data_IF_317272761304
#
_entry.id   IF_317272761304
#
_cell.length_a   1.000
_cell.length_b   1.000
_cell.length_c   1.000
_cell.angle_alpha   90.00
_cell.angle_beta   90.00
_cell.angle_gamma   90.00
#
_symmetry.space_group_name_H-M   'P 1'
#
loop_
_entity.id
_entity.type
_entity.pdbx_description
1 polymer ?
#
# COMPACT_ATOMS: atom_id res chain seq x y z
N UNK A 1 56.04 11.96 5.07
CA UNK A 1 55.36 10.95 4.74
C UNK A 1 54.10 10.92 5.60
N UNK A 2 52.86 11.21 5.48
CA UNK A 2 51.67 11.16 6.25
C UNK A 2 50.97 10.74 5.72
N UNK A 3 50.33 8.73 5.12
CA UNK A 3 49.36 8.71 4.69
C UNK A 3 47.66 8.55 4.97
N UNK A 4 47.32 10.01 4.87
CA UNK A 4 45.69 9.96 4.98
C UNK A 4 45.35 8.73 4.54
N UNK A 5 44.62 7.95 5.10
CA UNK A 5 43.54 6.98 5.20
C UNK A 5 41.94 7.17 5.29
N UNK A 6 41.35 8.02 4.13
CA UNK A 6 40.10 7.96 3.95
C UNK A 6 39.21 6.54 3.70
N UNK A 7 38.40 6.08 4.93
CA UNK A 7 37.66 5.14 5.30
C UNK A 7 36.34 5.86 4.91
N UNK A 8 35.93 5.28 3.13
CA UNK A 8 34.64 5.44 2.92
C UNK A 8 33.58 4.41 3.67
N UNK A 9 32.86 4.64 4.47
CA UNK A 9 31.79 4.25 5.03
C UNK A 9 31.04 3.81 3.71
N UNK A 10 30.59 2.45 3.02
CA UNK A 10 29.86 2.47 2.26
C UNK A 10 28.46 2.67 3.07
N UNK A 11 27.30 3.14 2.35
CA UNK A 11 26.40 3.75 2.52
C UNK A 11 25.35 2.70 2.68
N UNK A 12 24.76 2.38 3.74
CA UNK A 12 23.97 1.38 3.68
C UNK A 12 22.94 1.52 2.87
N UNK A 13 22.14 1.51 1.91
CA UNK A 13 20.71 1.39 1.09
C UNK A 13 19.61 2.03 2.24
N UNK A 14 19.24 3.21 1.47
CA UNK A 14 18.52 3.96 2.68
C UNK A 14 17.19 3.10 2.39
N UNK A 15 16.40 2.25 3.21
CA UNK A 15 15.52 1.51 3.00
C UNK A 15 14.67 2.65 2.75
N UNK A 16 13.54 2.76 1.32
CA UNK A 16 12.90 4.15 1.27
C UNK A 16 11.37 3.26 1.47
N UNK A 17 11.02 3.30 2.50
CA UNK A 17 9.31 2.67 2.39
C UNK A 17 8.20 3.45 1.10
N UNK A 18 7.59 2.13 0.76
CA UNK A 18 6.83 2.24 -0.15
C UNK A 18 5.44 3.13 -0.17
N UNK A 19 4.85 3.78 -1.39
CA UNK A 19 3.84 4.49 -1.70
C UNK A 19 3.46 4.36 -2.61
N UNK A 20 2.32 4.82 -2.95
CA UNK A 20 1.31 4.57 -4.27
C UNK A 20 1.69 6.00 -4.51
N UNK A 21 2.46 5.49 -5.89
CA UNK A 21 2.60 7.05 -6.62
C UNK A 21 3.13 6.59 -8.20
N UNK A 22 2.77 7.64 -8.95
CA UNK A 22 3.30 7.13 -10.46
C UNK A 22 4.83 7.77 -10.66
N UNK A 23 5.49 6.69 -11.09
CA UNK A 23 6.97 7.32 -10.91
C UNK A 23 7.67 7.80 -12.90
N UNK A 24 6.82 7.08 -13.45
CA UNK A 24 6.92 7.81 -15.22
C UNK A 24 5.95 8.73 -15.01
N UNK A 25 6.12 10.05 -15.31
CA UNK A 25 5.48 11.63 -15.44
C UNK A 25 4.01 10.93 -16.66
N UNK A 26 4.47 9.92 -17.65
CA UNK A 26 3.11 9.68 -18.28
C UNK A 26 2.30 8.69 -17.46
N UNK A 27 2.00 8.39 -16.11
CA UNK A 27 1.26 7.51 -15.17
C UNK A 27 0.72 8.81 -14.77
N UNK A 28 -1.06 8.98 -15.42
CA UNK A 28 -1.68 9.68 -14.86
C UNK A 28 -3.18 9.18 -13.77
N UNK A 29 -4.26 9.36 -12.90
CA UNK A 29 -5.11 9.34 -12.85
C UNK A 29 -5.34 7.74 -11.75
N UNK A 30 -3.68 7.84 -11.41
CA UNK A 30 -3.79 6.50 -9.96
C UNK A 30 -4.27 6.71 -8.93
N UNK A 31 -5.79 5.08 -9.09
CA UNK A 31 -6.40 5.00 -8.03
C UNK A 31 -5.74 3.82 -7.80
N UNK A 32 -6.23 3.35 -6.51
CA UNK A 32 -6.44 2.00 -6.03
C UNK A 32 -7.66 2.24 -4.47
N UNK A 33 -8.28 1.57 -5.21
CA UNK A 33 -9.35 1.78 -4.65
C UNK A 33 -10.05 0.19 -3.82
N UNK A 34 -10.67 -0.29 -3.17
CA UNK A 34 -11.39 -1.50 -2.93
C UNK A 34 -13.13 -1.69 -3.33
N UNK A 35 -13.54 -2.79 -3.42
CA UNK A 35 -14.84 -2.91 -3.62
C UNK A 35 -15.88 -2.41 -2.30
N UNK A 36 -15.50 -2.01 -1.70
CA UNK A 36 -16.34 -1.44 -0.55
C UNK A 36 -16.57 0.16 -0.99
N UNK A 37 -16.15 0.74 -1.96
CA UNK A 37 -15.86 2.13 -2.08
C UNK A 37 -15.06 2.96 -2.39
N UNK A 38 -14.85 4.14 -3.08
CA UNK A 38 -13.80 5.02 -3.17
C UNK A 38 -13.82 5.56 -1.94
N UNK A 39 -14.70 5.94 -1.40
CA UNK A 39 -14.58 6.41 0.40
C UNK A 39 -13.85 5.50 1.68
N UNK A 40 -13.35 4.08 1.27
CA UNK A 40 -12.86 3.84 2.03
C UNK A 40 -11.62 3.33 1.95
N UNK A 41 -10.26 2.90 2.99
CA UNK A 41 -9.31 3.30 2.82
C UNK A 41 -9.15 1.86 1.65
N UNK A 42 -8.32 1.47 0.81
CA UNK A 42 -7.67 0.45 -0.06
C UNK A 42 -7.05 -0.79 0.82
N UNK A 43 -8.44 -1.07 1.73
CA UNK A 43 -8.06 -2.24 2.51
C UNK A 43 -8.92 -3.65 2.16
N UNK A 44 -8.58 -4.61 2.17
CA UNK A 44 -9.89 -6.14 1.83
C UNK A 44 -9.39 -7.05 2.65
N UNK A 45 -10.06 -7.65 3.02
CA UNK A 45 -10.02 -8.93 3.68
C UNK A 45 -9.35 -10.26 3.59
N UNK A 46 -8.82 -11.08 4.02
CA UNK A 46 -7.64 -12.36 4.09
C UNK A 46 -8.99 -12.86 3.92
N UNK A 47 -9.03 -14.51 3.20
CA UNK A 47 -10.25 -14.68 2.60
C UNK A 47 -11.54 -14.45 2.34
N UNK A 48 -11.71 -13.18 2.25
CA UNK A 48 -12.93 -12.53 2.01
C UNK A 48 -13.36 -11.99 1.04
N UNK A 49 -14.51 -11.76 0.71
CA UNK A 49 -15.04 -11.62 -0.83
C UNK A 49 -14.51 -10.16 -1.56
N UNK A 50 -13.62 -9.37 -1.01
CA UNK A 50 -13.16 -8.05 -1.31
C UNK A 50 -11.96 -8.21 -2.27
N UNK A 51 -11.84 -7.11 -2.98
CA UNK A 51 -10.93 -6.80 -4.03
C UNK A 51 -10.60 -5.59 -4.09
N UNK A 52 -8.91 -5.39 -4.27
CA UNK A 52 -8.58 -4.56 -4.82
C UNK A 52 -8.50 -3.93 -6.24
N UNK A 53 -9.54 -2.77 -7.09
CA UNK A 53 -9.14 -2.25 -8.49
C UNK A 53 -7.93 -0.96 -7.84
N UNK A 54 -6.67 -1.62 -9.14
CA UNK A 54 -5.77 -0.60 -8.97
C UNK A 54 -6.03 0.08 -10.87
N UNK A 55 -6.44 1.13 -11.12
CA UNK A 55 -6.15 1.44 -12.27
C UNK A 55 -5.46 3.07 -12.17
N UNK A 56 -5.07 3.20 -13.89
CA UNK A 56 -4.09 4.27 -14.29
C UNK A 56 -4.52 4.60 -15.41
N UNK A 57 -3.78 5.65 -15.95
CA UNK A 57 -4.33 5.95 -17.24
C UNK A 57 -2.34 6.40 -17.68
N UNK A 58 -1.84 5.59 -18.79
CA UNK A 58 -0.68 6.00 -19.07
C UNK A 58 -0.88 6.67 -20.84
N UNK A 59 0.01 8.06 -20.47
CA UNK A 59 -0.38 9.25 -21.81
C UNK A 59 0.37 8.70 -23.05
N UNK A 60 -0.08 8.48 -23.90
CA UNK A 60 0.53 7.15 -25.26
C UNK A 60 -0.85 7.25 -26.48
N UNK A 61 -0.41 7.20 -27.38
CA UNK A 61 -1.48 6.73 -28.58
C UNK A 61 -1.51 5.38 -28.82
N UNK A 62 0.00 4.29 -28.30
CA UNK A 62 -0.12 3.42 -28.66
C UNK A 62 -0.04 2.29 -27.15
N UNK A 63 -0.70 0.90 -27.14
CA UNK A 63 -0.49 0.38 -26.15
C UNK A 63 1.07 -0.52 -25.26
N UNK A 64 1.38 -0.25 -24.27
CA UNK A 64 2.19 -0.73 -24.02
C UNK A 64 2.16 -2.57 -23.13
N UNK A 65 3.19 -3.57 -23.30
CA UNK A 65 2.71 -4.53 -22.66
C UNK A 65 3.22 -4.07 -21.43
N UNK A 66 2.47 -4.17 -20.03
CA UNK A 66 2.64 -4.38 -18.79
C UNK A 66 2.79 -5.19 -18.20
N UNK A 67 3.57 -5.65 -17.32
CA UNK A 67 3.61 -6.91 -16.01
C UNK A 67 3.77 -6.19 -15.16
N UNK A 68 3.44 -7.02 -13.90
CA UNK A 68 3.59 -6.70 -12.49
C UNK A 68 4.07 -7.32 -11.41
N UNK A 69 4.36 -6.65 -10.24
CA UNK A 69 4.81 -8.08 -9.36
C UNK A 69 4.51 -7.47 -8.07
N UNK A 70 4.03 -8.16 -7.07
CA UNK A 70 3.45 -7.50 -5.99
C UNK A 70 4.77 -8.29 -5.10
N UNK A 71 5.07 -7.41 -4.06
CA UNK A 71 5.74 -7.06 -2.59
C UNK A 71 4.98 -6.80 -1.23
N UNK A 72 4.99 -8.09 -0.68
CA UNK A 72 4.75 -7.93 0.56
C UNK A 72 5.68 -6.72 1.51
N UNK A 73 5.14 -6.05 2.46
CA UNK A 73 5.85 -4.99 3.54
C UNK A 73 5.08 -5.22 4.61
N UNK A 74 6.21 -4.71 5.47
CA UNK A 74 5.65 -5.03 7.17
C UNK A 74 5.00 -3.40 6.86
N UNK A 75 4.94 -3.48 8.62
CA UNK A 75 3.93 -2.07 9.13
C UNK A 75 4.57 -0.69 8.57
N UNK A 76 6.03 -0.63 8.50
CA UNK A 76 6.39 0.43 8.07
C UNK A 76 6.72 0.65 6.11
N UNK A 77 5.89 -0.11 5.83
CA UNK A 77 5.87 -0.03 4.27
C UNK A 77 6.94 -0.02 3.57
N UNK A 78 8.24 -1.37 4.29
CA UNK A 78 9.53 -1.97 3.88
C UNK A 78 9.17 -2.69 3.57
N UNK A 79 9.63 -3.70 2.33
CA UNK A 79 9.87 -5.42 2.37
C UNK A 79 9.86 -6.12 3.36
N UNK A 80 9.08 -7.34 3.52
CA UNK A 80 9.52 -8.30 4.21
C UNK A 80 10.59 -8.78 3.73
N UNK A 81 10.72 -9.83 5.21
CA UNK A 81 11.90 -10.70 5.05
C UNK A 81 10.81 -11.99 3.66
N UNK A 82 9.88 -12.03 4.10
CA UNK A 82 8.84 -13.46 3.64
C UNK A 82 9.40 -13.30 2.11
N UNK A 83 9.26 -14.79 1.49
CA UNK A 83 9.51 -14.92 0.22
C UNK A 83 8.39 -15.07 -0.36
N UNK A 84 8.35 -15.35 -1.93
CA UNK A 84 6.25 -15.05 -2.32
C UNK A 84 5.77 -15.85 -2.49
N UNK A 85 6.59 -17.10 -2.15
CA UNK A 85 5.84 -18.30 -2.31
C UNK A 85 4.80 -18.31 -0.26
N UNK A 86 5.23 -17.59 0.37
CA UNK A 86 4.77 -17.54 2.11
C UNK A 86 3.83 -16.73 1.78
N UNK A 87 3.92 -15.76 1.32
CA UNK A 87 2.49 -14.64 1.64
C UNK A 87 1.73 -14.55 0.30
N UNK A 88 1.74 -15.13 -1.39
CA UNK A 88 1.27 -15.33 -1.84
C UNK A 88 0.55 -17.01 -2.99
N UNK A 89 -0.21 -17.06 -3.54
CA UNK A 89 -0.15 -17.72 -4.58
C UNK A 89 -0.22 -17.43 -6.11
N UNK A 90 0.33 -17.63 -7.27
CA UNK A 90 0.35 -16.88 -8.57
C UNK A 90 1.95 -17.07 -8.60
N UNK A 91 2.41 -16.27 -9.96
CA UNK A 91 3.76 -16.51 -10.30
C UNK A 91 4.25 -15.02 -9.86
N UNK A 92 5.63 -14.90 -9.75
CA UNK A 92 6.40 -13.60 -9.42
C UNK A 92 5.98 -12.43 -10.00
N UNK A 93 6.04 -12.83 -11.33
CA UNK A 93 5.84 -11.74 -12.18
C UNK A 93 4.30 -12.05 -12.97
N UNK A 94 3.34 -11.27 -13.22
CA UNK A 94 2.15 -11.54 -13.97
C UNK A 94 2.11 -10.86 -15.03
N UNK A 95 1.21 -10.34 -15.99
CA UNK A 95 1.38 -9.99 -17.41
C UNK A 95 -0.76 -8.80 -17.03
N UNK A 96 -0.43 -7.61 -17.31
CA UNK A 96 -1.60 -6.96 -17.00
C UNK A 96 -2.46 -7.13 -18.44
N UNK A 97 -3.69 -7.79 -18.58
CA UNK A 97 -4.63 -8.12 -19.48
C UNK A 97 -5.14 -6.67 -19.80
N UNK A 98 -5.94 -5.69 -18.34
CA UNK A 98 -6.80 -5.31 -18.58
C UNK A 98 -6.79 -4.04 -19.06
N UNK A 99 -7.16 -3.63 -20.35
CA UNK A 99 -6.52 -2.43 -20.84
C UNK A 99 -7.74 -1.67 -21.98
N UNK A 100 -7.99 0.09 -22.18
CA UNK A 100 -8.44 0.17 -23.05
C UNK A 100 -7.96 1.76 -23.59
N UNK A 101 -8.01 1.68 -24.90
CA UNK A 101 -7.80 3.15 -25.43
C UNK A 101 -8.45 4.25 -25.09
N UNK A 102 -8.09 5.22 -24.93
CA UNK A 102 -8.87 6.23 -24.97
C UNK A 102 -10.25 6.97 -25.74
N UNK A 103 -10.92 7.78 -25.65
CA UNK A 103 -12.13 7.24 -27.01
C UNK A 103 -12.58 9.23 -26.77
N UNK A 104 -12.37 9.40 -27.98
CA UNK A 104 -12.82 11.46 -27.89
C UNK A 104 -12.13 11.99 -27.23
N UNK A 105 -10.80 12.13 -26.82
CA UNK A 105 -10.04 12.79 -25.93
C UNK A 105 -9.17 13.93 -26.34
N UNK A 106 -8.75 14.83 -26.07
CA UNK A 106 -7.83 15.73 -26.65
C UNK A 106 -6.37 15.27 -26.78
N UNK A 107 -6.56 14.29 -25.41
CA UNK A 107 -5.06 13.97 -25.01
C UNK A 107 -5.20 12.22 -25.28
N UNK A 108 -4.52 11.54 -25.91
CA UNK A 108 -4.75 10.06 -25.94
C UNK A 108 -3.83 9.33 -24.67
N UNK A 109 -4.52 8.54 -24.21
CA UNK A 109 -4.32 7.44 -23.23
C UNK A 109 -4.43 6.04 -23.52
N UNK A 110 -3.91 5.22 -22.98
CA UNK A 110 -4.57 4.01 -22.64
C UNK A 110 -4.64 3.79 -21.03
N UNK A 111 -6.01 3.52 -20.67
CA UNK A 111 -6.53 3.00 -19.63
C UNK A 111 -5.89 1.41 -18.71
N UNK A 112 -5.69 1.23 -17.79
CA UNK A 112 -5.26 0.05 -17.49
C UNK A 112 -5.59 -0.44 -16.27
N UNK A 113 -6.19 -1.30 -16.16
CA UNK A 113 -6.84 -1.65 -14.63
C UNK A 113 -6.32 -3.39 -14.26
N UNK A 114 -6.36 -3.39 -13.00
CA UNK A 114 -5.84 -4.52 -12.37
C UNK A 114 -6.89 -4.88 -11.26
N UNK A 115 -7.35 -6.05 -11.06
CA UNK A 115 -8.23 -6.74 -9.93
C UNK A 115 -7.05 -7.70 -9.06
N UNK A 116 -7.35 -7.68 -8.41
CA UNK A 116 -6.61 -8.00 -6.53
C UNK A 116 -7.38 -8.35 -5.55
N UNK A 117 -7.59 -9.73 -5.29
CA UNK A 117 -7.00 -11.15 -6.13
C UNK A 117 -7.35 -11.23 -7.26
N UNK A 118 -6.93 -12.34 -8.23
CA UNK A 118 -7.82 -12.71 -9.34
C UNK A 118 -7.59 -13.83 -9.94
N UNK A 119 -7.73 -14.44 -10.51
CA UNK A 119 -8.04 -15.81 -11.02
C UNK A 119 -6.07 -16.81 -10.94
N UNK A 120 -5.39 -15.52 -11.42
CA UNK A 120 -3.91 -15.51 -11.29
C UNK A 120 -2.98 -15.74 -9.73
N UNK A 121 -3.71 -14.83 -8.73
CA UNK A 121 -3.10 -14.44 -7.85
C UNK A 121 -4.06 -14.58 -6.37
N UNK A 122 -3.48 -15.32 -5.60
CA UNK A 122 -3.97 -15.05 -3.87
C UNK A 122 -3.40 -14.96 -2.77
N UNK A 123 -3.90 -14.01 -2.14
CA UNK A 123 -3.17 -13.55 -1.11
C UNK A 123 -2.90 -14.48 0.42
N UNK A 124 -2.04 -15.39 1.05
CA UNK A 124 -2.00 -16.07 1.96
C UNK A 124 -1.72 -16.00 3.55
N UNK A 125 -1.35 -14.54 3.78
CA UNK A 125 -1.07 -13.87 4.92
C UNK A 125 -1.48 -12.70 4.97
N UNK A 126 -2.00 -11.73 5.87
CA UNK A 126 -2.28 -10.73 6.45
C UNK A 126 -1.07 -9.41 6.10
N UNK A 127 -1.32 -8.32 5.53
CA UNK A 127 -0.16 -6.96 5.83
C UNK A 127 -0.44 -6.09 4.68
N UNK A 128 0.25 -5.51 4.64
CA UNK A 128 0.63 -4.40 3.43
C UNK A 128 1.44 -5.00 2.51
N UNK A 129 0.71 -4.46 1.22
CA UNK A 129 1.26 -5.06 -0.26
C UNK A 129 1.56 -3.36 -1.53
N UNK A 130 2.46 -3.96 -2.02
CA UNK A 130 2.62 -2.81 -3.08
C UNK A 130 2.82 -4.06 -4.34
N UNK A 131 1.88 -3.43 -5.16
CA UNK A 131 1.55 -3.61 -6.70
C UNK A 131 2.93 -2.92 -6.85
N UNK A 132 3.66 -3.40 -8.16
CA UNK A 132 5.18 -2.90 -8.97
C UNK A 132 4.37 -3.15 -9.91
N UNK A 133 4.39 -1.95 -11.13
CA UNK A 133 4.03 -1.96 -12.22
C UNK A 133 5.01 -1.64 -13.02
N UNK A 134 5.50 -2.41 -14.34
CA UNK A 134 6.64 -1.81 -15.10
C UNK A 134 6.58 -2.35 -16.76
N UNK A 135 7.46 -2.01 -17.23
CA UNK A 135 7.25 -2.69 -19.10
C UNK A 135 7.86 -4.15 -18.50
N UNK A 136 6.89 -4.89 -19.74
CA UNK A 136 7.31 -6.41 -19.70
C UNK A 136 8.80 -6.86 -20.61
N UNK A 137 9.15 -5.75 -21.23
CA UNK A 137 10.81 -5.79 -21.54
C UNK A 137 12.25 -4.81 -20.71
N UNK A 138 11.30 -4.10 -19.52
CA UNK A 138 12.42 -3.78 -18.46
C UNK A 138 11.94 -4.02 -17.21
N UNK A 139 12.05 -4.98 -16.27
CA UNK A 139 11.56 -5.38 -15.03
C UNK A 139 11.82 -4.34 -14.17
N UNK A 140 13.24 -3.56 -14.47
CA UNK A 140 13.65 -3.21 -13.26
C UNK A 140 13.54 -1.39 -13.67
N UNK A 141 12.61 -1.04 -14.77
CA UNK A 141 11.98 0.45 -14.32
C UNK A 141 10.88 0.63 -14.37
N UNK A 142 10.14 0.39 -12.85
CA UNK A 142 8.96 0.85 -12.14
C UNK A 142 8.12 1.62 -13.04
N UNK A 143 6.85 1.67 -13.51
CA UNK A 143 6.28 3.39 -13.84
C UNK A 143 5.17 3.80 -12.62
N UNK A 144 5.18 2.35 -12.10
CA UNK A 144 4.31 3.05 -10.33
C UNK A 144 4.50 1.98 -9.73
N UNK A 145 3.68 2.42 -8.35
CA UNK A 145 3.82 1.44 -6.83
C UNK A 145 2.02 1.89 -6.81
N UNK A 146 1.53 0.56 -6.69
CA UNK A 146 -0.03 0.68 -5.64
C UNK A 146 0.11 0.34 -4.38
N UNK A 147 -0.03 0.65 -3.34
CA UNK A 147 0.20 0.08 -2.24
C UNK A 147 -1.70 -0.38 -1.36
N UNK A 148 -1.81 -1.40 -0.90
CA UNK A 148 -2.97 -1.83 -0.23
C UNK A 148 -2.63 -2.95 1.06
N UNK A 149 -3.75 -2.73 1.78
CA UNK A 149 -3.61 -4.14 2.76
C UNK A 149 -4.27 -4.74 3.04
N UNK A 150 -4.18 -5.88 3.44
CA UNK A 150 -5.00 -7.45 3.39
C UNK A 150 -5.05 -7.73 5.12
N UNK A 151 -6.48 -7.36 5.39
CA UNK A 151 -6.88 -8.00 6.87
C UNK A 151 -6.95 -9.23 7.02
N UNK A 152 -6.91 -9.78 8.24
CA UNK A 152 -7.29 -10.35 8.93
C UNK A 152 -8.55 -10.72 9.78
N UNK A 153 -8.73 -9.59 9.88
CA UNK A 153 -9.65 -8.91 11.65
C UNK A 153 -9.58 -9.65 12.63
N UNK A 154 -8.37 -10.41 13.10
CA UNK A 154 -8.66 -10.35 13.65
C UNK A 154 -8.22 -10.29 15.45
N UNK A 155 -8.48 -8.70 15.52
CA UNK A 155 -8.95 -7.83 16.52
C UNK A 155 -10.16 -6.95 16.09
N UNK A 156 -11.49 -6.65 17.36
CA UNK A 156 -12.10 -5.36 16.47
C UNK A 156 -11.54 -4.37 17.23
N UNK A 157 -11.74 -3.02 16.35
CA UNK A 157 -10.94 -1.76 16.93
C UNK A 157 -12.46 -0.88 16.79
N UNK A 158 -12.43 -0.76 17.86
CA UNK A 158 -13.78 0.69 18.07
C UNK A 158 -12.82 1.84 17.96
N UNK A 159 -13.32 2.89 17.55
CA UNK A 159 -13.15 4.25 17.24
C UNK A 159 -14.33 5.35 17.19
N UNK A 160 -13.81 6.43 17.62
CA UNK A 160 -14.22 7.24 17.87
C UNK A 160 -13.38 8.85 17.33
N UNK A 161 -14.31 9.54 16.65
CA UNK A 161 -13.51 10.81 16.63
C UNK A 161 -14.39 12.01 17.34
N UNK A 162 -14.24 12.55 18.14
CA UNK A 162 -14.70 13.92 18.80
C UNK A 162 -13.85 15.62 18.46
N UNK A 163 -14.97 15.83 19.05
CA UNK A 163 -14.46 17.57 18.73
C UNK A 163 -13.68 17.95 20.37
N UNK A 164 -14.17 17.58 21.43
CA UNK A 164 -13.91 17.74 22.54
C UNK A 164 -12.10 17.22 22.89
N UNK A 165 -11.36 17.96 22.60
CA UNK A 165 -10.09 17.42 22.78
C UNK A 165 -9.59 17.98 23.80
N UNK A 166 -8.47 17.42 24.66
CA UNK A 166 -7.92 17.78 25.55
C UNK A 166 -7.09 18.89 25.40
N UNK A 167 -7.17 19.86 24.54
CA UNK A 167 -6.60 21.12 23.74
C UNK A 167 -7.56 22.00 23.99
N UNK A 168 -8.95 21.67 24.02
CA UNK A 168 -10.10 22.24 24.12
C UNK A 168 -12.05 22.07 23.64
N UNK A 169 -12.77 22.42 23.76
CA UNK A 169 -13.63 22.11 22.65
C UNK A 169 -14.35 23.21 21.89
N UNK A 170 -14.45 21.69 20.55
CA UNK A 170 -15.03 22.23 19.22
C UNK A 170 -14.51 23.43 18.72
N UNK A 171 -12.99 23.67 18.39
CA UNK A 171 -12.15 24.57 18.04
C UNK A 171 -11.26 22.93 16.65
N UNK A 172 -10.51 23.80 16.51
CA UNK A 172 -9.38 23.24 15.42
C UNK A 172 -8.91 21.89 15.17
N UNK A 173 -8.97 21.20 16.28
CA UNK A 173 -8.79 20.03 16.20
C UNK A 173 -9.86 18.89 16.54
N UNK A 174 -9.28 17.51 16.24
CA UNK A 174 -10.41 16.23 16.43
C UNK A 174 -9.42 15.45 17.50
N UNK A 175 -10.13 14.77 18.01
CA UNK A 175 -9.27 14.00 18.96
C UNK A 175 -10.27 12.14 18.41
N UNK A 176 -8.97 11.17 17.93
CA UNK A 176 -9.59 10.24 17.95
C UNK A 176 -9.01 9.46 18.86
N UNK A 177 -9.84 8.51 19.44
CA UNK A 177 -10.18 7.96 20.60
C UNK A 177 -10.35 6.00 20.34
N UNK A 178 -9.78 5.17 20.64
CA UNK A 178 -9.65 3.97 20.03
C UNK A 178 -9.73 2.90 21.08
N UNK A 179 -10.64 1.96 21.02
CA UNK A 179 -10.38 0.69 22.00
C UNK A 179 -9.95 -0.70 21.09
N UNK A 180 -8.98 -1.63 21.27
CA UNK A 180 -8.44 -2.71 20.54
C UNK A 180 -9.43 -3.70 21.86
N UNK A 181 -10.80 -4.63 21.27
CA UNK A 181 -10.86 -5.87 22.08
C UNK A 181 -9.95 -7.15 21.38
N UNK A 182 -9.83 -7.31 22.46
CA UNK A 182 -8.78 -8.56 22.33
C UNK A 182 -9.52 -9.87 22.79
N UNK A 183 -10.94 -10.06 22.08
CA UNK A 183 -11.62 -11.46 22.52
C UNK A 183 -11.19 -12.97 22.33
N UNK A 184 -10.99 -12.95 21.45
CA UNK A 184 -10.35 -14.44 20.55
C UNK A 184 -8.41 -14.20 20.51
N UNK A 185 -8.01 -13.28 20.59
CA UNK A 185 -6.58 -12.86 19.60
C UNK A 185 -5.71 -12.76 21.21
N UNK A 186 -4.87 -13.68 21.88
CA UNK A 186 -4.50 -12.87 22.73
C UNK A 186 -2.92 -12.28 22.41
N UNK A 187 -2.85 -11.21 23.11
CA UNK A 187 -1.30 -10.17 22.73
C UNK A 187 -0.88 -10.10 24.15
N UNK A 188 -0.07 -10.54 24.53
CA UNK A 188 0.76 -11.05 25.55
C UNK A 188 1.93 -9.53 25.99
N UNK A 189 2.22 -9.20 25.07
CA UNK A 189 3.50 -7.62 24.94
C UNK A 189 2.40 -6.84 24.17
N UNK A 190 1.20 -5.78 24.79
CA UNK A 190 0.79 -5.11 23.34
C UNK A 190 1.28 -3.75 23.18
N UNK A 191 2.07 -3.62 24.21
CA UNK A 191 3.22 -2.15 23.67
C UNK A 191 4.69 -2.57 23.14
N UNK A 192 4.89 -3.71 22.83
CA UNK A 192 5.92 -4.65 22.25
C UNK A 192 5.68 -4.91 20.46
N UNK A 193 4.45 -5.51 20.81
CA UNK A 193 3.80 -6.50 19.78
C UNK A 193 2.63 -5.93 18.40
N UNK A 194 2.37 -4.88 19.52
CA UNK A 194 1.42 -3.99 18.45
C UNK A 194 2.29 -2.43 17.48
N UNK A 195 1.67 -2.50 16.44
CA UNK A 195 1.81 -1.14 15.67
C UNK A 195 1.10 -0.69 15.50
N UNK A 196 0.66 0.86 15.68
CA UNK A 196 -0.49 1.36 15.90
C UNK A 196 -0.29 2.56 14.53
N UNK A 197 -0.98 2.88 14.02
CA UNK A 197 -0.80 3.70 12.98
C UNK A 197 -2.29 4.54 12.48
N UNK A 198 -2.42 5.59 12.81
CA UNK A 198 -3.55 5.81 12.80
C UNK A 198 -3.48 7.65 11.55
N UNK A 199 -4.08 7.16 10.29
CA UNK A 199 -4.34 8.00 9.47
C UNK A 199 -5.87 9.33 9.13
N UNK A 200 -5.55 9.94 9.03
CA UNK A 200 -6.45 11.13 8.87
C UNK A 200 -6.97 11.17 6.99
N UNK A 201 -8.11 10.85 6.62
CA UNK A 201 -8.59 10.64 5.69
C UNK A 201 -8.22 9.95 4.46
N UNK A 202 -7.29 8.83 4.68
CA UNK A 202 -5.52 8.48 4.10
C UNK A 202 -4.72 9.03 3.35
N UNK A 203 -4.35 10.04 4.58
CA UNK A 203 -2.86 11.00 4.22
C UNK A 203 -2.24 10.50 5.45
N UNK A 204 -0.95 10.34 4.27
CA UNK A 204 0.21 9.49 5.36
C UNK A 204 1.39 10.75 6.25
N UNK A 205 1.03 11.62 5.59
CA UNK A 205 2.01 13.13 5.78
C UNK A 205 1.86 13.40 7.14
N UNK A 206 0.28 12.96 7.51
CA UNK A 206 0.39 13.49 9.16
C UNK A 206 0.07 11.89 9.74
N UNK A 207 0.60 10.97 9.00
CA UNK A 207 0.00 9.65 9.89
C UNK A 207 0.67 9.96 11.36
N UNK A 208 -0.29 9.70 12.29
CA UNK A 208 0.54 9.34 14.00
C UNK A 208 0.68 7.43 14.23
N UNK A 209 2.09 7.59 14.40
CA UNK A 209 2.03 6.56 15.27
C UNK A 209 1.70 6.17 16.91
N UNK A 210 1.18 5.93 17.25
CA UNK A 210 0.67 5.49 18.90
C UNK A 210 1.45 4.52 19.08
N UNK A 211 2.11 4.51 20.21
CA UNK A 211 3.88 3.73 20.67
C UNK A 211 3.20 2.92 21.86
N UNK A 212 2.21 3.64 22.75
CA UNK A 212 1.67 3.36 23.87
C UNK A 212 0.20 2.81 24.26
N UNK A 213 -0.52 1.61 24.68
CA UNK A 213 -2.03 2.06 25.12
C UNK A 213 -1.89 2.76 26.85
N UNK A 214 -2.61 3.64 27.00
CA UNK A 214 -3.34 4.48 28.42
C UNK A 214 -3.31 3.35 29.59
#
# INVERSE_FOLDING_TARGET
MCATACLSVLGQPKVVAYRTAGIDDRVHSLQVESSRGFLYPPVIDLDGEDFIVISFDLFGDDQQDLSYRIIHCNANWVPSQLSTLEYMNGFDIQQLYDWAYSFNTHRSYVNYRLQLPNDDVSFKVSGNYVVEVFPQNRPEEPILYACFSVSEEAVKVFCEANSRTDMGYSGEFQQVSFRIARENYDIVNPAGDLKIYVMQNNRLDNMAFVSRPQ
#
